data_IF_110430307351
#
_entry.id   IF_110430307351
#
_cell.length_a   1.000
_cell.length_b   1.000
_cell.length_c   1.000
_cell.angle_alpha   90.00
_cell.angle_beta   90.00
_cell.angle_gamma   90.00
#
_symmetry.space_group_name_H-M   'P 1'
#
loop_
_entity.id
_entity.type
_entity.pdbx_description
1 polymer ?
#
# COMPACT_ATOMS: atom_id res chain seq x y z
N UNK A 1 -8.18 -0.42 -2.70
CA UNK A 1 -7.55 -0.96 -1.48
C UNK A 1 -7.38 -1.40 -0.61
N UNK A 2 -8.62 -1.28 0.35
CA UNK A 2 -8.71 -1.41 1.87
C UNK A 2 -8.40 -3.07 1.74
N UNK A 3 -9.04 -3.91 1.53
CA UNK A 3 -8.93 -5.17 2.01
C UNK A 3 -7.31 -6.02 1.76
N UNK A 4 -7.03 -5.43 0.62
CA UNK A 4 -5.78 -6.01 0.75
C UNK A 4 -4.69 -5.48 1.03
N UNK A 5 -4.64 -4.03 1.36
CA UNK A 5 -3.45 -3.79 2.44
C UNK A 5 -3.77 -4.47 4.08
N UNK A 6 -5.14 -4.70 4.58
CA UNK A 6 -5.30 -5.02 5.65
C UNK A 6 -4.60 -6.74 5.31
N UNK A 7 -5.30 -7.85 4.57
CA UNK A 7 -4.53 -8.40 4.43
C UNK A 7 -2.86 -8.82 4.05
N UNK A 8 -1.98 -7.58 3.60
CA UNK A 8 -0.61 -7.77 3.46
C UNK A 8 -0.42 -7.48 4.98
N UNK A 9 -1.25 -6.46 5.89
CA UNK A 9 -0.84 -6.17 7.32
C UNK A 9 -0.45 -7.42 8.20
N UNK A 10 -1.75 -7.91 8.24
CA UNK A 10 -2.15 -8.57 9.55
C UNK A 10 -1.49 -10.09 8.83
N UNK A 11 -1.29 -10.75 7.74
CA UNK A 11 -1.35 -11.61 7.13
C UNK A 11 0.01 -11.97 6.46
N UNK A 12 -0.13 -11.13 5.57
CA UNK A 12 1.18 -11.78 3.94
C UNK A 12 2.79 -10.81 4.73
N UNK A 13 2.86 -10.16 5.36
CA UNK A 13 4.25 -9.16 5.58
C UNK A 13 4.55 -9.96 7.21
N UNK A 14 3.68 -10.49 8.30
CA UNK A 14 3.97 -11.22 9.13
C UNK A 14 4.43 -12.52 8.63
N UNK A 15 3.95 -13.25 7.54
CA UNK A 15 4.34 -14.95 7.31
C UNK A 15 5.83 -14.24 6.66
N UNK A 16 6.13 -13.63 6.21
CA UNK A 16 7.60 -13.61 5.88
C UNK A 16 8.74 -13.61 6.96
N UNK A 17 8.34 -14.02 8.26
CA UNK A 17 9.12 -13.97 9.55
C UNK A 17 8.99 -15.81 9.51
N UNK A 18 8.61 -16.57 8.83
CA UNK A 18 8.54 -17.90 8.96
C UNK A 18 9.13 -18.25 7.48
N UNK A 19 9.80 -17.30 7.17
CA UNK A 19 10.89 -18.47 6.01
C UNK A 19 11.88 -18.62 6.05
N UNK A 20 12.40 -19.84 5.97
CA UNK A 20 13.91 -20.36 6.24
C UNK A 20 14.93 -19.28 5.15
N UNK A 21 15.73 -18.93 5.79
CA UNK A 21 16.68 -17.84 5.33
C UNK A 21 17.40 -18.43 4.15
N UNK A 22 17.35 -19.46 3.65
CA UNK A 22 18.05 -20.20 2.73
C UNK A 22 17.11 -19.59 1.10
N UNK A 23 15.40 -19.64 1.57
CA UNK A 23 14.66 -19.29 0.41
C UNK A 23 14.63 -17.66 0.40
N UNK A 24 14.97 -17.09 1.34
CA UNK A 24 13.69 -15.46 1.54
C UNK A 24 14.29 -14.96 0.51
N UNK A 25 15.35 -14.86 0.13
CA UNK A 25 15.61 -13.80 -1.23
C UNK A 25 14.84 -13.85 -2.08
N UNK A 26 15.26 -15.23 -2.65
CA UNK A 26 14.31 -15.51 -4.27
C UNK A 26 13.01 -15.92 -3.84
N UNK A 27 12.79 -16.11 -2.47
CA UNK A 27 10.86 -15.87 -2.45
C UNK A 27 10.84 -14.53 -2.38
N UNK A 28 11.64 -13.56 -1.57
CA UNK A 28 11.15 -12.03 -2.08
C UNK A 28 11.35 -11.50 -3.40
N UNK A 29 12.44 -11.98 -3.97
CA UNK A 29 12.51 -11.75 -5.27
C UNK A 29 10.84 -12.25 -6.27
N UNK A 30 10.75 -13.04 -5.92
CA UNK A 30 9.31 -13.84 -7.03
C UNK A 30 7.93 -12.95 -6.25
N UNK A 31 8.27 -12.33 -4.92
CA UNK A 31 7.14 -11.63 -4.23
C UNK A 31 6.84 -10.59 -4.84
N UNK A 32 7.89 -9.57 -4.69
CA UNK A 32 8.35 -8.25 -5.42
C UNK A 32 7.56 -8.03 -7.10
N UNK A 33 8.23 -9.19 -7.79
CA UNK A 33 7.76 -9.14 -8.98
C UNK A 33 6.00 -9.59 -9.16
N UNK A 34 5.45 -10.62 -8.85
CA UNK A 34 3.90 -10.52 -8.92
C UNK A 34 3.21 -9.93 -7.82
N UNK A 35 3.67 -9.02 -6.65
CA UNK A 35 3.02 -7.98 -6.53
C UNK A 35 2.91 -6.87 -7.06
N UNK A 36 3.78 -6.31 -7.99
CA UNK A 36 3.90 -5.34 -8.76
C UNK A 36 3.24 -5.75 -10.06
N UNK A 37 2.57 -6.79 -10.38
CA UNK A 37 1.88 -6.92 -11.56
C UNK A 37 0.03 -7.05 -10.88
N UNK A 38 0.20 -7.13 -9.84
CA UNK A 38 -0.87 -7.45 -9.19
C UNK A 38 -1.52 -6.00 -9.06
N UNK A 39 -0.61 -5.16 -7.21
CA UNK A 39 -1.19 -4.21 -7.13
C UNK A 39 -0.86 -2.57 -8.06
N UNK A 40 0.81 -2.44 -8.63
CA UNK A 40 0.68 -1.51 -9.69
C UNK A 40 -0.76 -0.87 -10.26
N UNK A 41 -1.56 -1.49 -11.55
CA UNK A 41 -2.35 -1.44 -11.78
C UNK A 41 -3.41 -1.04 -11.12
N UNK A 42 -3.81 -1.75 -10.08
CA UNK A 42 -5.09 -1.11 -9.26
C UNK A 42 -4.48 0.22 -8.36
N UNK A 43 -3.29 0.13 -8.26
CA UNK A 43 -2.88 2.10 -7.29
C UNK A 43 -2.71 2.91 -8.69
N UNK A 44 -2.58 2.72 -9.99
CA UNK A 44 -3.23 3.71 -11.26
C UNK A 44 -4.00 3.86 -11.78
N UNK A 45 -5.27 2.87 -11.62
CA UNK A 45 -6.46 2.96 -11.70
C UNK A 45 -6.59 4.25 -10.15
N UNK A 46 -6.34 4.06 -9.07
CA UNK A 46 -7.07 4.38 -8.15
C UNK A 46 -6.36 6.18 -8.20
N UNK A 47 -5.22 6.22 -8.60
CA UNK A 47 -4.60 7.58 -9.32
C UNK A 47 -5.65 8.36 -10.72
N UNK A 48 -5.63 8.08 -11.54
CA UNK A 48 -6.35 8.03 -12.75
C UNK A 48 -7.99 8.78 -12.24
N UNK A 49 -8.79 7.39 -11.41
CA UNK A 49 -9.82 7.95 -10.58
C UNK A 49 -9.77 9.04 -9.01
N UNK A 50 -8.89 9.26 -9.00
CA UNK A 50 -8.92 10.37 -7.54
C UNK A 50 -8.39 11.60 -8.60
N UNK A 51 -7.43 11.87 -9.65
CA UNK A 51 -7.29 13.38 -10.64
C UNK A 51 -8.79 13.42 -11.20
N UNK A 52 -9.16 12.22 -11.70
CA UNK A 52 -10.93 12.63 -12.26
C UNK A 52 -12.11 13.38 -11.60
N UNK A 53 -12.13 12.69 -10.45
CA UNK A 53 -13.14 13.17 -9.16
C UNK A 53 -12.77 14.79 -8.70
N UNK A 54 -11.35 15.29 -8.94
CA UNK A 54 -11.31 15.92 -8.49
C UNK A 54 -11.29 17.50 -9.65
N UNK A 55 -10.59 16.35 -10.78
CA UNK A 55 -11.27 17.32 -12.47
C UNK A 55 -12.73 17.65 -12.22
N UNK A 56 -13.55 16.90 -11.97
CA UNK A 56 -15.04 16.73 -11.71
C UNK A 56 -15.59 17.78 -11.16
N UNK A 57 -14.93 18.19 -10.34
CA UNK A 57 -14.98 18.97 -8.83
C UNK A 57 -16.19 18.53 -8.10
N UNK A 58 -15.88 17.59 -7.70
CA UNK A 58 -16.74 16.29 -7.08
C UNK A 58 -16.27 16.91 -5.19
N UNK A 59 -17.14 17.80 -5.00
CA UNK A 59 -16.52 18.26 -3.82
C UNK A 59 -15.36 18.70 -2.94
N UNK A 60 -15.08 18.67 -1.55
CA UNK A 60 -14.14 19.01 -1.29
C UNK A 60 -13.38 17.38 -0.71
N UNK A 61 -14.60 16.54 -0.80
CA UNK A 61 -13.86 15.47 -0.68
C UNK A 61 -13.28 14.86 -1.44
N UNK A 62 -13.54 15.14 -3.20
CA UNK A 62 -12.10 14.70 -3.75
C UNK A 62 -10.60 15.23 -3.74
N UNK A 63 -10.31 16.68 -2.78
CA UNK A 63 -9.73 16.46 -3.09
C UNK A 63 -8.39 16.00 -1.54
N UNK A 64 -9.66 15.92 -0.61
CA UNK A 64 -8.92 14.91 0.50
C UNK A 64 -8.75 13.38 0.55
N UNK A 65 -9.29 13.24 -0.89
CA UNK A 65 -9.19 11.59 -1.21
C UNK A 65 -7.48 11.80 -2.04
N UNK A 66 -7.05 12.91 -2.86
CA UNK A 66 -6.54 13.11 -3.45
C UNK A 66 -5.30 12.92 -2.57
N UNK A 67 -5.07 13.95 -1.45
CA UNK A 67 -3.99 13.95 -0.68
C UNK A 67 -3.62 12.62 -0.10
N UNK A 68 -4.25 12.24 0.44
CA UNK A 68 -4.52 10.85 1.01
C UNK A 68 -3.88 9.92 0.36
N UNK A 69 -4.26 9.94 -1.17
CA UNK A 69 -3.87 9.14 -2.00
C UNK A 69 -1.95 9.36 -2.38
N UNK A 70 -2.19 10.88 -2.44
CA UNK A 70 -0.49 11.07 -2.72
C UNK A 70 0.45 10.67 -0.91
N UNK A 71 -0.19 11.11 -0.03
CA UNK A 71 0.17 10.30 1.05
C UNK A 71 0.65 8.96 0.59
N UNK A 72 -0.11 7.86 0.51
CA UNK A 72 0.30 6.34 0.10
C UNK A 72 1.35 6.43 -0.71
N UNK A 73 1.39 7.07 -1.98
CA UNK A 73 2.30 6.91 -2.68
C UNK A 73 3.92 7.54 -2.33
N UNK A 74 3.59 8.35 -1.89
CA UNK A 74 4.54 8.72 -1.06
C UNK A 74 5.27 8.11 -0.02
N UNK A 75 4.68 6.99 0.56
CA UNK A 75 4.99 5.96 1.67
C UNK A 75 5.63 5.48 1.19
N UNK A 76 4.77 4.49 0.06
CA UNK A 76 5.29 3.19 -0.72
C UNK A 76 6.16 3.75 -1.67
N UNK A 77 6.79 4.96 -1.80
CA UNK A 77 8.33 5.05 -3.02
C UNK A 77 9.14 5.32 -1.56
N UNK A 78 9.16 5.76 -0.86
CA UNK A 78 10.26 6.69 -0.43
C UNK A 78 10.66 5.24 0.88
N UNK A 79 9.30 4.69 1.60
CA UNK A 79 10.01 3.85 2.79
C UNK A 79 9.72 2.44 2.11
N UNK A 80 8.42 1.66 1.48
CA UNK A 80 8.45 0.38 1.10
C UNK A 80 9.33 0.20 0.15
N UNK A 81 9.37 0.07 -0.76
CA UNK A 81 10.56 0.28 -2.54
C UNK A 81 11.52 0.05 -1.69
N UNK A 82 12.47 0.87 -1.29
CA UNK A 82 13.43 0.71 -0.66
C UNK A 82 13.68 -0.21 0.58
N UNK A 83 12.94 -0.37 1.31
CA UNK A 83 13.29 -1.45 2.18
C UNK A 83 12.64 -2.89 1.49
N UNK A 84 12.11 -3.07 0.31
CA UNK A 84 11.79 -4.23 -0.03
C UNK A 84 13.10 -4.33 -0.96
N UNK A 85 13.79 -3.17 -1.46
CA UNK A 85 15.30 -4.13 -2.16
C UNK A 85 16.32 -4.19 -1.03
N UNK A 86 16.10 -3.56 -0.09
CA UNK A 86 17.24 -3.90 1.24
C UNK A 86 17.30 -5.38 1.40
N UNK A 87 15.55 -5.93 1.28
CA UNK A 87 15.57 -7.26 1.61
C UNK A 87 16.11 -7.88 0.57
N UNK A 88 15.57 -7.52 -0.40
CA UNK A 88 15.86 -8.56 -1.52
C UNK A 88 17.46 -8.54 -1.92
N UNK A 89 18.38 -7.83 -1.17
CA UNK A 89 19.82 -7.76 -1.05
C UNK A 89 20.16 -8.89 -0.08
N UNK A 90 19.68 -8.82 1.24
CA UNK A 90 20.11 -9.47 2.32
C UNK A 90 18.84 -9.75 3.40
N UNK A 91 18.73 -11.14 3.06
CA UNK A 91 17.53 -11.09 4.39
C UNK A 91 17.84 -10.48 5.76
N UNK A 92 16.93 -10.00 6.90
CA UNK A 92 17.13 -10.19 7.99
C UNK A 92 15.50 -10.03 8.30
N UNK A 93 15.20 -10.44 9.80
CA UNK A 93 13.84 -10.23 10.28
C UNK A 93 14.02 -9.07 10.87
N UNK A 94 15.03 -8.29 11.28
CA UNK A 94 14.55 -6.95 11.95
C UNK A 94 14.09 -6.13 10.56
N UNK A 95 14.46 -5.88 9.17
CA UNK A 95 14.12 -5.09 8.13
C UNK A 95 12.43 -5.67 7.76
N UNK A 96 12.36 -6.98 7.86
CA UNK A 96 11.00 -7.41 7.75
C UNK A 96 9.49 -7.06 9.03
N UNK A 97 10.60 -6.83 10.20
CA UNK A 97 9.84 -6.05 10.76
C UNK A 97 9.61 -4.48 10.41
N UNK A 98 10.75 -3.75 10.47
CA UNK A 98 10.37 -2.86 9.96
C UNK A 98 9.94 -2.80 8.82
N UNK A 99 9.36 -3.29 7.95
CA UNK A 99 8.25 -3.28 6.41
C UNK A 99 7.18 -2.94 6.94
N UNK A 100 7.31 -4.10 8.56
CA UNK A 100 5.34 -4.38 8.94
C UNK A 100 5.35 -3.37 9.74
N UNK A 101 5.87 -2.57 10.46
CA UNK A 101 5.67 -1.09 11.19
C UNK A 101 5.33 -0.12 10.39
N UNK A 102 6.51 -0.03 8.95
CA UNK A 102 5.83 1.07 8.23
C UNK A 102 5.06 0.84 7.10
N UNK A 103 4.58 -0.08 7.52
CA UNK A 103 3.39 -0.43 6.38
C UNK A 103 2.23 -0.28 7.18
N UNK A 104 1.84 0.05 8.38
CA UNK A 104 0.79 0.51 9.18
C UNK A 104 0.68 2.05 8.31
N UNK A 105 1.22 2.95 8.08
CA UNK A 105 0.90 4.14 7.31
C UNK A 105 0.22 4.09 5.88
N UNK A 106 0.66 2.88 5.49
CA UNK A 106 -0.50 2.83 4.27
C UNK A 106 -1.84 1.98 4.25
N UNK A 107 -1.53 1.13 5.39
CA UNK A 107 -2.95 0.44 6.20
C UNK A 107 -4.11 1.51 6.85
N UNK A 108 -3.45 2.83 7.91
CA UNK A 108 -4.16 3.47 8.09
C UNK A 108 -4.62 4.84 6.93
N UNK A 109 -3.74 5.11 6.09
CA UNK A 109 -3.80 5.96 4.77
C UNK A 109 -5.15 5.54 4.07
N UNK A 110 -4.77 4.22 3.67
CA UNK A 110 -6.07 3.42 3.09
C UNK A 110 -7.25 3.34 3.66
N UNK A 111 -7.34 2.83 5.39
CA UNK A 111 -8.15 3.39 5.93
C UNK A 111 -9.42 4.15 5.97
N UNK A 112 -8.41 5.03 6.11
CA UNK A 112 -9.41 6.55 6.40
C UNK A 112 -9.63 6.93 4.73
N UNK A 113 -9.15 7.10 3.69
CA UNK A 113 -9.78 7.07 2.22
C UNK A 113 -10.82 6.76 2.37
N UNK A 114 -10.69 4.85 2.55
CA UNK A 114 -11.96 4.27 2.13
C UNK A 114 -13.27 4.37 3.30
N UNK A 115 -13.23 5.14 4.31
CA UNK A 115 -14.16 5.47 5.44
C UNK A 115 -14.57 7.00 4.49
N UNK A 116 -14.18 7.61 4.10
CA UNK A 116 -14.51 8.81 3.59
C UNK A 116 -15.01 8.83 2.39
N UNK A 117 -14.31 8.18 1.59
CA UNK A 117 -15.52 7.95 0.06
C UNK A 117 -16.17 7.04 0.39
N UNK A 118 -17.15 6.08 1.37
CA UNK A 118 -17.85 5.56 1.63
C UNK A 118 -19.19 6.25 2.55
N UNK A 119 -18.56 7.48 3.27
CA UNK A 119 -19.12 8.65 3.86
C UNK A 119 -19.55 9.06 2.55
N UNK A 120 -18.74 10.07 1.79
CA UNK A 120 -19.20 10.49 0.54
C UNK A 120 -20.06 9.70 0.01
N UNK A 121 -20.61 8.73 -0.47
CA UNK A 121 -21.54 7.77 -0.80
C UNK A 121 -22.72 7.40 -0.40
N UNK A 122 -22.65 7.48 0.78
CA UNK A 122 -24.01 7.37 1.98
C UNK A 122 -24.66 8.89 2.03
N UNK A 123 -23.80 9.73 2.10
CA UNK A 123 -24.50 11.06 2.88
C UNK A 123 -24.43 12.42 1.68
N UNK A 124 -23.90 11.94 0.25
CA UNK A 124 -23.98 12.26 -0.89
C UNK A 124 -23.07 13.69 -0.82
N UNK A 125 -22.02 13.15 -0.33
CA UNK A 125 -21.09 14.92 0.19
C UNK A 125 -19.83 14.99 -0.98
#
# INVERSE_FOLDING_TARGET
>A
MVGLIWFVQMVHYPSFLQISREQATSFHKLHMRRTSMVVAPIMLCELVTGLLLVWLQIGPVSTMNLIGLVGIWLSTALIQVPLHRQIELGWSSSDIKKLILSNWIRTSLWSARGILLLSALIFGL
#
